data_IF_284797832108
#
_entry.id   IF_284797832108
#
_cell.length_a   1.000
_cell.length_b   1.000
_cell.length_c   1.000
_cell.angle_alpha   90.00
_cell.angle_beta   90.00
_cell.angle_gamma   90.00
#
_symmetry.space_group_name_H-M   'P 1'
#
loop_
_entity.id
_entity.type
_entity.pdbx_description
1 polymer ?
#
# COMPACT_ATOMS: atom_id res chain seq x y z
N UNK A 1 -20.67 31.92 -24.80
CA UNK A 1 -22.28 31.04 -24.72
C UNK A 1 -22.38 30.75 -23.61
N UNK A 2 -23.50 30.47 -22.96
CA UNK A 2 -24.27 30.33 -21.49
C UNK A 2 -24.16 29.21 -21.19
N UNK A 3 -23.19 28.73 -20.36
CA UNK A 3 -23.44 27.55 -20.16
C UNK A 3 -24.85 27.02 -18.83
N UNK A 4 -25.30 27.96 -18.36
CA UNK A 4 -26.60 27.89 -17.01
C UNK A 4 -27.98 27.11 -18.68
N UNK A 5 -27.82 27.25 -19.74
CA UNK A 5 -28.96 26.80 -20.35
C UNK A 5 -28.78 25.55 -21.31
N UNK A 6 -27.40 24.75 -20.71
CA UNK A 6 -27.12 23.46 -20.88
C UNK A 6 -27.11 22.91 -19.42
N UNK A 7 -26.56 23.57 -18.55
CA UNK A 7 -26.84 22.81 -17.02
C UNK A 7 -27.47 23.41 -16.14
N UNK A 8 -28.77 23.15 -16.36
CA UNK A 8 -29.65 23.08 -14.85
C UNK A 8 -29.80 22.37 -13.99
N UNK A 9 -29.36 22.66 -12.68
CA UNK A 9 -29.48 22.03 -11.50
C UNK A 9 -30.89 21.62 -11.14
N UNK A 10 -31.65 22.30 -11.42
CA UNK A 10 -33.09 22.27 -11.25
C UNK A 10 -33.56 21.06 -11.62
N UNK A 11 -33.15 21.09 -13.50
CA UNK A 11 -33.67 20.07 -13.89
C UNK A 11 -33.50 18.82 -13.74
N UNK A 12 -31.95 18.41 -13.54
CA UNK A 12 -31.32 17.20 -12.91
C UNK A 12 -31.36 16.71 -11.65
N UNK A 13 -31.57 17.96 -10.57
CA UNK A 13 -32.74 17.15 -9.35
C UNK A 13 -34.59 16.64 -10.07
N UNK A 14 -35.16 17.25 -10.65
CA UNK A 14 -36.00 16.61 -11.29
C UNK A 14 -36.14 15.50 -11.86
N UNK A 15 -34.98 15.23 -12.63
CA UNK A 15 -34.97 14.07 -13.88
C UNK A 15 -34.44 12.94 -12.80
N UNK A 16 -33.79 13.19 -11.63
CA UNK A 16 -33.03 12.11 -11.06
C UNK A 16 -33.92 11.72 -9.62
N UNK A 17 -34.72 12.53 -9.31
CA UNK A 17 -36.12 12.68 -8.52
C UNK A 17 -37.12 11.46 -9.44
N UNK A 18 -37.51 11.73 -10.72
CA UNK A 18 -38.18 11.13 -11.40
C UNK A 18 -37.43 9.85 -11.80
N UNK A 19 -36.11 9.24 -12.12
CA UNK A 19 -35.70 8.24 -12.35
C UNK A 19 -36.10 7.39 -11.13
N UNK A 20 -35.35 8.05 -9.79
CA UNK A 20 -35.23 6.95 -8.15
C UNK A 20 -37.42 6.51 -7.89
N UNK A 21 -38.34 7.35 -8.91
CA UNK A 21 -40.03 6.71 -8.46
C UNK A 21 -40.08 5.90 -9.04
N UNK A 22 -39.43 6.26 -11.13
CA UNK A 22 -39.74 5.02 -11.73
C UNK A 22 -39.39 4.01 -12.13
N UNK A 23 -38.49 3.40 -11.74
CA UNK A 23 -37.80 2.72 -12.00
C UNK A 23 -37.98 1.25 -10.54
N UNK A 24 -37.65 -0.25 -11.02
CA UNK A 24 -37.95 -1.23 -10.60
C UNK A 24 -37.04 -1.26 -8.99
N UNK A 25 -37.36 -2.23 -7.83
CA UNK A 25 -36.49 -1.98 -6.92
C UNK A 25 -34.66 -2.28 -6.65
N UNK A 26 -34.78 -3.84 -8.08
CA UNK A 26 -33.57 -3.94 -7.99
C UNK A 26 -32.61 -3.17 -8.78
N UNK A 27 -33.13 -2.35 -10.02
CA UNK A 27 -32.43 -0.99 -10.19
C UNK A 27 -31.86 0.03 -9.37
N UNK A 28 -32.68 0.38 -8.64
CA UNK A 28 -32.03 0.78 -7.68
C UNK A 28 -30.94 0.10 -6.75
N UNK A 29 -30.84 -0.80 -6.19
CA UNK A 29 -30.01 -1.57 -5.54
C UNK A 29 -28.72 -1.65 -6.41
N UNK A 30 -28.86 -1.83 -7.41
CA UNK A 30 -27.61 -2.08 -8.33
C UNK A 30 -26.98 -0.39 -8.51
N UNK A 31 -27.94 0.53 -8.67
CA UNK A 31 -27.20 2.22 -8.48
C UNK A 31 -26.86 2.03 -7.12
N UNK A 32 -27.43 1.87 -5.60
CA UNK A 32 -26.89 1.43 -4.83
C UNK A 32 -25.37 1.09 -4.42
N UNK A 33 -25.41 -0.16 -4.67
CA UNK A 33 -24.62 -0.78 -4.75
C UNK A 33 -23.12 0.27 -5.54
N UNK A 34 -23.54 0.23 -6.64
CA UNK A 34 -22.44 0.94 -7.59
C UNK A 34 -21.91 2.48 -7.11
N UNK A 35 -22.51 2.98 -6.50
CA UNK A 35 -22.04 3.96 -5.82
C UNK A 35 -21.58 3.50 -4.43
N UNK A 36 -21.93 2.93 -3.73
CA UNK A 36 -21.28 2.38 -2.41
C UNK A 36 -19.54 1.89 -2.75
N UNK A 37 -19.13 0.53 -4.13
CA UNK A 37 -18.49 0.75 -4.33
C UNK A 37 -17.24 1.86 -4.52
N UNK A 38 -18.05 2.68 -5.82
CA UNK A 38 -17.46 4.12 -6.12
C UNK A 38 -16.84 4.53 -5.24
N UNK A 39 -17.80 5.31 -3.62
CA UNK A 39 -17.26 6.05 -2.59
C UNK A 39 -16.31 5.28 -2.07
N UNK A 40 -16.61 3.70 -1.43
CA UNK A 40 -15.36 2.90 -0.85
C UNK A 40 -14.25 3.31 -1.88
N UNK A 41 -13.80 3.51 -2.95
CA UNK A 41 -12.73 3.28 -3.36
C UNK A 41 -11.96 4.70 -3.40
N UNK A 42 -12.76 5.73 -3.22
CA UNK A 42 -12.73 7.03 -3.06
C UNK A 42 -12.41 7.42 -1.44
N UNK A 43 -12.71 6.99 -1.00
CA UNK A 43 -12.32 6.80 1.00
C UNK A 43 -11.06 7.01 1.31
N UNK A 44 -10.94 5.30 0.39
CA UNK A 44 -10.05 4.43 0.74
C UNK A 44 -8.60 5.10 0.78
N UNK A 45 -8.50 5.71 -1.02
CA UNK A 45 -7.83 6.29 -1.57
C UNK A 45 -7.54 7.82 -0.57
N UNK A 46 -8.59 8.24 0.05
CA UNK A 46 -7.80 9.17 0.49
C UNK A 46 -7.37 9.02 1.84
N UNK A 47 -7.84 7.88 2.74
CA UNK A 47 -7.76 7.43 3.90
C UNK A 47 -5.76 7.72 3.97
N UNK A 48 -5.15 6.57 2.90
CA UNK A 48 -3.97 6.27 2.55
C UNK A 48 -3.37 7.40 2.37
N UNK A 49 -3.81 8.51 1.81
CA UNK A 49 -2.97 9.65 1.50
C UNK A 49 -2.66 10.35 2.52
N UNK A 50 -3.35 10.47 3.35
CA UNK A 50 -3.46 10.75 5.00
C UNK A 50 -2.27 10.57 5.91
N UNK A 51 -2.02 9.27 5.52
CA UNK A 51 -0.59 8.32 6.08
C UNK A 51 -0.23 8.96 5.81
N UNK A 52 0.81 9.65 6.98
CA UNK A 52 2.43 10.20 6.49
C UNK A 52 3.28 8.70 5.91
N UNK A 53 3.89 9.38 4.89
CA UNK A 53 4.70 8.30 3.84
C UNK A 53 5.56 8.44 4.89
N UNK A 54 6.79 6.94 4.80
CA UNK A 54 7.52 7.07 5.64
C UNK A 54 8.52 8.07 4.89
N UNK A 55 9.47 8.59 5.78
CA UNK A 55 10.53 9.63 5.51
C UNK A 55 11.23 8.96 4.29
N UNK A 56 11.13 10.23 3.49
CA UNK A 56 12.23 9.53 2.47
C UNK A 56 13.76 8.72 3.02
N UNK A 57 14.42 7.53 2.87
CA UNK A 57 15.74 7.22 3.28
C UNK A 57 16.54 7.20 1.92
N UNK A 58 17.11 8.16 2.09
CA UNK A 58 18.27 7.59 0.97
C UNK A 58 19.26 6.58 1.11
N UNK A 59 19.04 5.25 0.47
CA UNK A 59 20.30 4.50 1.36
C UNK A 59 21.43 4.34 0.41
N UNK A 60 22.45 5.44 0.78
CA UNK A 60 23.62 5.92 0.36
C UNK A 60 24.21 4.38 0.61
N UNK A 61 24.55 3.57 -0.16
CA UNK A 61 25.14 2.49 -0.25
C UNK A 61 26.62 2.94 -0.12
N UNK A 62 27.97 3.52 0.76
CA UNK A 62 28.95 3.37 1.10
C UNK A 62 29.75 2.52 0.73
N UNK A 63 30.56 2.30 -0.38
CA UNK A 63 31.55 1.36 -0.75
C UNK A 63 32.47 1.60 0.17
N UNK A 64 32.92 0.52 1.06
CA UNK A 64 34.50 0.69 1.62
C UNK A 64 35.75 1.20 0.56
N UNK A 65 36.22 2.14 0.73
CA UNK A 65 37.25 2.26 -0.24
C UNK A 65 38.84 1.49 0.84
N UNK A 66 39.20 0.46 0.03
CA UNK A 66 40.43 0.07 0.66
C UNK A 66 41.84 0.27 0.43
N UNK A 67 42.76 0.76 1.47
CA UNK A 67 44.08 1.10 1.16
C UNK A 67 44.73 -0.16 -0.12
N UNK A 68 45.34 -0.11 -0.96
CA UNK A 68 45.90 -0.46 -1.59
C UNK A 68 47.16 -1.29 -0.67
N UNK A 69 47.60 -1.36 0.01
CA UNK A 69 49.08 -1.49 0.44
C UNK A 69 48.74 -2.07 1.89
N UNK A 70 47.88 -2.48 2.15
CA UNK A 70 47.05 -3.04 3.52
C UNK A 70 47.74 -4.83 3.51
N UNK A 71 48.22 -5.52 4.40
CA UNK A 71 48.83 -6.86 4.50
C UNK A 71 47.78 -7.88 4.64
N UNK A 72 47.94 -8.83 3.98
CA UNK A 72 46.55 -10.05 4.38
C UNK A 72 46.42 -10.51 5.80
N UNK A 73 47.56 -9.90 7.03
CA UNK A 73 47.15 -10.20 8.40
C UNK A 73 46.07 -8.90 8.91
N UNK A 74 45.86 -8.06 8.41
CA UNK A 74 45.04 -7.08 8.66
C UNK A 74 43.48 -7.40 7.66
N UNK A 75 43.59 -7.74 6.49
CA UNK A 75 42.35 -8.31 5.88
C UNK A 75 41.49 -9.06 7.01
N UNK A 76 42.33 -10.01 7.62
CA UNK A 76 42.18 -11.33 7.72
C UNK A 76 41.39 -10.84 9.68
N UNK A 77 42.21 -10.14 10.13
CA UNK A 77 41.52 -9.14 11.41
C UNK A 77 40.36 -8.38 11.13
N UNK A 78 40.23 -8.00 9.77
CA UNK A 78 39.31 -6.89 9.50
C UNK A 78 38.12 -7.77 9.34
N UNK A 79 38.08 -9.04 8.40
CA UNK A 79 37.04 -9.58 8.11
C UNK A 79 36.81 -10.39 9.51
N UNK A 80 37.31 -10.98 10.90
CA UNK A 80 36.62 -11.33 11.99
C UNK A 80 35.25 -10.67 12.52
N UNK A 81 36.28 -9.15 12.20
CA UNK A 81 35.29 -7.44 12.95
C UNK A 81 33.75 -7.83 12.47
N UNK A 82 34.17 -7.63 11.06
CA UNK A 82 32.72 -7.61 10.17
C UNK A 82 31.71 -8.14 9.62
N UNK A 83 32.37 -9.68 10.19
CA UNK A 83 31.92 -11.28 10.14
C UNK A 83 31.02 -11.34 11.27
N UNK A 84 31.53 -10.69 12.38
CA UNK A 84 30.41 -10.64 13.38
C UNK A 84 28.98 -10.21 13.46
N UNK A 85 29.56 -8.78 12.86
CA UNK A 85 27.96 -7.32 12.77
C UNK A 85 27.64 -8.16 11.91
N UNK A 86 27.78 -8.83 10.58
CA UNK A 86 27.22 -9.41 9.49
C UNK A 86 26.31 -10.34 9.70
N UNK A 87 26.69 -11.37 10.53
CA UNK A 87 26.42 -12.25 11.20
C UNK A 87 24.70 -11.94 11.45
N UNK A 88 24.49 -10.98 12.65
CA UNK A 88 23.88 -10.16 13.27
C UNK A 88 22.79 -9.95 12.80
N UNK A 89 23.37 -8.78 11.65
CA UNK A 89 22.47 -7.93 10.97
C UNK A 89 20.98 -9.07 9.93
N UNK A 90 22.73 -10.68 9.60
CA UNK A 90 21.41 -11.34 8.91
C UNK A 90 20.78 -11.98 9.39
N UNK A 91 20.76 -12.44 10.52
CA UNK A 91 20.41 -13.23 11.88
C UNK A 91 18.55 -12.48 12.29
N UNK A 92 18.58 -11.17 12.04
CA UNK A 92 17.86 -9.84 12.67
C UNK A 92 16.47 -9.50 11.21
N UNK A 93 17.62 -9.81 9.77
CA UNK A 93 16.70 -9.58 8.74
C UNK A 93 15.76 -11.18 8.61
N UNK A 94 16.84 -12.53 8.83
CA UNK A 94 16.09 -13.61 8.78
C UNK A 94 14.38 -13.72 9.72
N UNK A 95 14.90 -13.49 11.23
CA UNK A 95 13.95 -13.30 12.06
C UNK A 95 12.58 -12.37 11.59
N UNK A 96 13.02 -11.09 11.02
CA UNK A 96 11.75 -10.14 10.62
C UNK A 96 11.13 -10.83 9.25
N UNK A 97 11.88 -11.44 8.67
CA UNK A 97 11.63 -12.32 7.34
C UNK A 97 10.69 -13.02 7.97
N UNK A 98 10.80 -13.83 8.76
CA UNK A 98 10.45 -15.23 9.23
C UNK A 98 8.68 -14.90 10.06
N UNK A 99 9.03 -13.65 10.34
CA UNK A 99 7.89 -12.91 11.54
C UNK A 99 6.39 -12.95 10.41
N UNK A 100 7.15 -11.80 9.14
CA UNK A 100 6.53 -11.48 8.31
C UNK A 100 5.59 -12.59 7.49
N UNK A 101 6.50 -13.44 7.00
CA UNK A 101 5.98 -14.90 6.47
C UNK A 101 4.52 -15.46 7.38
N UNK A 102 4.73 -15.48 8.49
CA UNK A 102 4.05 -16.11 9.49
C UNK A 102 2.59 -15.39 9.78
N UNK A 103 2.69 -14.01 9.74
CA UNK A 103 1.60 -13.37 9.58
C UNK A 103 0.88 -13.60 8.59
N UNK A 104 1.97 -13.01 6.97
CA UNK A 104 0.93 -13.62 6.22
C UNK A 104 0.36 -15.03 5.86
N UNK A 105 0.71 -16.05 6.29
CA UNK A 105 0.43 -17.31 6.42
C UNK A 105 -1.40 -17.57 6.91
N UNK A 106 -1.02 -16.49 8.28
CA UNK A 106 -2.30 -16.49 9.25
C UNK A 106 -3.25 -16.34 8.52
N UNK A 107 -3.40 -14.92 7.61
CA UNK A 107 -4.20 -13.84 6.50
C UNK A 107 -4.41 -14.99 5.83
N UNK A 108 -3.38 -15.86 5.02
CA UNK A 108 -3.30 -16.77 3.54
C UNK A 108 -4.66 -17.68 4.10
N UNK A 109 -4.34 -18.54 5.15
CA UNK A 109 -5.36 -19.39 6.03
C UNK A 109 -6.49 -18.96 6.62
N UNK A 110 -6.69 -17.71 6.98
CA UNK A 110 -7.79 -17.11 7.10
C UNK A 110 -8.83 -16.74 6.16
N UNK A 111 -8.07 -15.84 5.04
CA UNK A 111 -8.91 -16.10 3.73
C UNK A 111 -9.26 -17.43 2.79
N UNK A 112 -8.56 -18.51 3.21
CA UNK A 112 -9.00 -19.59 2.49
C UNK A 112 -10.29 -20.16 3.26
N UNK A 113 -10.03 -20.00 4.64
CA UNK A 113 -11.22 -20.04 5.60
C UNK A 113 -12.96 -20.04 5.00
N UNK A 114 -12.35 -18.30 4.51
CA UNK A 114 -13.50 -18.28 4.38
C UNK A 114 -13.66 -18.68 2.29
N UNK A 115 -13.12 -18.86 2.08
CA UNK A 115 -13.46 -19.57 0.55
C UNK A 115 -12.82 -18.47 -0.49
N UNK A 116 -11.91 -17.00 -0.27
CA UNK A 116 -11.17 -16.34 -1.01
C UNK A 116 -9.75 -16.68 -1.36
#
# INVERSE_FOLDING_TARGET
MNLRQYFSPIRAWRDLRTYLVTRRPHQLGFMALSLVLTYTMILGTLDVSRMPKPAYHRDIIYVQQWRADRTDAEIIAQQKIDGIEQTRQEQELKRLKAERRAQLKKLDDTLKSYGI
#
